data_IF_546139144358
#
_entry.id   IF_546139144358
#
_cell.length_a   1.000
_cell.length_b   1.000
_cell.length_c   1.000
_cell.angle_alpha   90.00
_cell.angle_beta   90.00
_cell.angle_gamma   90.00
#
_symmetry.space_group_name_H-M   'P 1'
#
loop_
_entity.id
_entity.type
_entity.pdbx_description
1 polymer ?
#
# COMPACT_ATOMS: atom_id res chain seq x y z
N UNK A 1 -7.11 -16.51 -4.82
CA UNK A 1 -6.96 -15.51 -4.02
C UNK A 1 -5.30 -15.63 -3.61
N UNK A 2 -4.85 -13.96 -4.00
CA UNK A 2 -3.45 -13.21 -3.68
C UNK A 2 -3.50 -13.81 -2.07
N UNK A 3 -2.02 -13.93 -2.04
CA UNK A 3 -1.58 -13.65 -0.23
C UNK A 3 -1.19 -12.56 -0.08
N UNK A 4 -1.24 -11.85 0.98
CA UNK A 4 -1.13 -10.63 1.25
C UNK A 4 0.67 -10.38 0.90
N UNK A 5 1.49 -11.61 0.83
CA UNK A 5 2.87 -11.47 0.69
C UNK A 5 2.86 -11.42 -0.72
N UNK A 6 2.27 -11.88 -1.18
CA UNK A 6 2.10 -11.85 -3.05
C UNK A 6 1.55 -10.66 -4.17
N UNK A 7 0.91 -9.72 -3.17
CA UNK A 7 0.08 -8.64 -3.38
C UNK A 7 1.87 -7.88 -2.94
N UNK A 8 2.37 -7.52 -2.16
CA UNK A 8 3.01 -6.71 -1.76
C UNK A 8 4.09 -6.93 -2.67
N UNK A 9 4.78 -8.16 -2.81
CA UNK A 9 6.33 -8.33 -3.30
C UNK A 9 5.55 -7.85 -5.19
N UNK A 10 4.12 -7.97 -5.43
CA UNK A 10 3.98 -7.25 -6.61
C UNK A 10 3.66 -5.91 -6.79
N UNK A 11 3.19 -4.89 -5.85
CA UNK A 11 3.11 -3.67 -5.80
C UNK A 11 4.53 -3.00 -5.55
N UNK A 12 5.26 -3.23 -4.81
CA UNK A 12 6.76 -2.97 -4.56
C UNK A 12 7.24 -2.75 -5.89
N UNK A 13 7.59 -3.43 -6.90
CA UNK A 13 7.87 -4.18 -8.49
C UNK A 13 7.16 -2.84 -9.14
N UNK A 14 6.45 -2.42 -9.14
CA UNK A 14 5.88 -1.07 -9.88
C UNK A 14 6.34 0.37 -9.26
N UNK A 15 6.96 0.97 -10.20
CA UNK A 15 7.73 2.54 -10.04
C UNK A 15 6.17 3.34 -9.85
N UNK A 16 6.71 4.10 -8.42
CA UNK A 16 5.77 5.08 -8.51
C UNK A 16 6.61 5.94 -7.40
N UNK A 17 7.81 6.62 -8.25
CA UNK A 17 7.80 7.29 -7.36
C UNK A 17 7.39 8.60 -7.69
N UNK A 18 7.25 9.84 -6.43
CA UNK A 18 6.49 11.16 -6.32
C UNK A 18 8.00 11.90 -7.43
N UNK A 19 7.65 13.26 -7.28
CA UNK A 19 8.30 14.53 -7.49
C UNK A 19 8.01 15.43 -7.12
N UNK A 20 8.81 15.79 -6.61
CA UNK A 20 8.41 17.13 -5.45
C UNK A 20 8.79 18.60 -6.47
N UNK A 21 9.44 18.71 -7.56
CA UNK A 21 9.76 19.64 -8.82
C UNK A 21 7.93 19.86 -9.52
N UNK A 22 7.56 18.79 -9.60
CA UNK A 22 6.49 18.78 -10.67
C UNK A 22 5.06 19.72 -9.87
N UNK A 23 4.91 20.36 -10.78
CA UNK A 23 3.42 21.01 -10.79
C UNK A 23 2.49 20.20 -11.01
N UNK A 24 2.00 18.90 -11.47
CA UNK A 24 1.41 18.49 -11.91
C UNK A 24 0.87 17.33 -10.56
N UNK A 25 -0.31 17.29 -11.01
CA UNK A 25 -1.31 16.26 -9.51
C UNK A 25 -1.64 14.31 -10.43
N UNK A 26 -1.29 13.52 -10.35
CA UNK A 26 -0.22 13.23 -9.53
C UNK A 26 1.28 13.91 -9.99
N UNK A 27 2.79 13.98 -9.31
CA UNK A 27 3.52 14.48 -9.46
C UNK A 27 3.98 13.33 -10.69
N UNK A 28 4.04 12.48 -10.62
CA UNK A 28 4.46 11.27 -12.11
C UNK A 28 3.27 10.52 -12.29
N UNK A 29 2.85 10.80 -13.31
CA UNK A 29 1.92 9.58 -14.13
C UNK A 29 2.04 8.40 -13.61
N UNK A 30 3.53 8.03 -13.37
CA UNK A 30 3.81 6.22 -13.28
C UNK A 30 2.70 5.72 -11.81
N UNK A 31 2.62 6.61 -10.62
CA UNK A 31 1.56 6.51 -9.88
C UNK A 31 0.70 5.82 -10.27
N UNK A 32 -0.24 6.05 -11.23
CA UNK A 32 -1.21 5.53 -11.63
C UNK A 32 -1.32 4.49 -12.27
N UNK A 33 0.01 3.94 -12.38
CA UNK A 33 0.43 2.51 -12.78
C UNK A 33 -0.22 1.26 -11.37
N UNK A 34 0.15 1.78 -10.34
CA UNK A 34 -0.04 0.53 -9.17
C UNK A 34 -1.95 0.92 -8.93
N UNK A 35 -2.31 2.33 -9.23
CA UNK A 35 -3.80 2.63 -9.13
C UNK A 35 -4.16 1.87 -9.84
N UNK A 36 -4.09 1.88 -11.01
CA UNK A 36 -4.85 1.16 -12.11
C UNK A 36 -4.71 -0.47 -11.54
N UNK A 37 -3.94 -1.03 -11.33
CA UNK A 37 -3.65 -2.74 -10.76
C UNK A 37 -4.87 -2.67 -9.90
N UNK A 38 -4.61 -1.93 -8.20
CA UNK A 38 -5.65 -1.26 -7.21
C UNK A 38 -7.20 -1.67 -7.58
N UNK A 39 -7.29 -0.75 -8.68
CA UNK A 39 -8.99 -1.09 -9.10
C UNK A 39 -9.51 -1.88 -9.19
N UNK A 40 -8.50 -2.84 -10.64
CA UNK A 40 -8.98 -3.99 -11.10
C UNK A 40 -9.25 -5.17 -10.47
N UNK A 41 -8.18 -5.34 -9.24
CA UNK A 41 -8.17 -5.99 -8.31
C UNK A 41 -9.41 -5.95 -7.11
N UNK A 42 -9.99 -4.32 -6.80
CA UNK A 42 -10.92 -4.08 -5.83
C UNK A 42 -12.34 -4.48 -7.27
N UNK A 43 -12.58 -4.34 -8.00
CA UNK A 43 -13.63 -4.83 -9.33
C UNK A 43 -13.79 -6.30 -9.15
N UNK A 44 -12.51 -7.03 -9.50
CA UNK A 44 -12.74 -8.32 -9.80
C UNK A 44 -12.89 -8.71 -7.90
N UNK A 45 -12.38 -8.39 -6.87
CA UNK A 45 -12.95 -8.70 -5.75
C UNK A 45 -14.91 -8.14 -5.51
N UNK A 46 -15.13 -7.51 -6.77
CA UNK A 46 -17.00 -7.17 -6.75
C UNK A 46 -17.34 -5.29 -5.82
N UNK A 47 -16.23 -4.96 -5.88
CA UNK A 47 -16.35 -3.79 -5.42
C UNK A 47 -16.98 -2.66 -6.83
N UNK A 48 -18.09 -2.61 -6.76
CA UNK A 48 -18.47 -2.44 -8.41
C UNK A 48 -18.18 -0.33 -8.54
N UNK A 49 -18.40 0.00 -7.73
CA UNK A 49 -17.44 1.31 -7.37
C UNK A 49 -16.35 2.21 -7.79
N UNK A 50 -15.51 1.11 -7.82
CA UNK A 50 -13.88 1.24 -7.53
C UNK A 50 -13.11 1.86 -9.06
N UNK A 51 -12.86 2.93 -8.64
CA UNK A 51 -12.73 4.34 -9.98
C UNK A 51 -11.28 4.68 -9.57
N UNK A 52 -10.40 5.12 -10.74
CA UNK A 52 -9.74 5.63 -10.56
C UNK A 52 -9.84 7.18 -10.99
N UNK A 53 -9.92 8.30 -10.02
CA UNK A 53 -9.66 9.51 -11.08
C UNK A 53 -9.04 10.44 -11.55
N UNK A 54 -8.72 11.41 -12.00
CA UNK A 54 -8.09 12.34 -12.84
C UNK A 54 -6.50 12.36 -12.50
N UNK A 55 -6.61 13.01 -10.73
CA UNK A 55 -5.51 13.04 -9.86
C UNK A 55 -5.08 12.07 -9.08
N UNK A 56 -5.17 10.56 -9.68
CA UNK A 56 -4.82 9.69 -9.76
C UNK A 56 -5.32 8.76 -8.23
N UNK A 57 -6.03 9.51 -7.50
CA UNK A 57 -6.92 8.71 -6.27
C UNK A 57 -7.98 7.54 -6.99
N UNK A 58 -7.64 6.42 -6.06
CA UNK A 58 -8.64 5.56 -5.87
C UNK A 58 -9.29 5.32 -4.90
N UNK A 59 -10.85 5.20 -5.14
CA UNK A 59 -11.82 4.96 -4.35
C UNK A 59 -12.72 3.60 -4.82
N UNK A 60 -13.27 3.37 -3.53
CA UNK A 60 -13.70 2.58 -3.64
C UNK A 60 -14.43 1.72 -2.58
N UNK A 61 -15.44 0.92 -2.23
CA UNK A 61 -16.87 1.53 -1.37
C UNK A 61 -16.82 -0.50 -1.32
N UNK A 62 -16.71 -0.76 0.06
CA UNK A 62 -17.28 -2.33 0.65
C UNK A 62 -18.47 -2.05 1.34
N UNK A 63 -19.72 -2.15 0.64
CA UNK A 63 -21.02 -1.73 1.12
C UNK A 63 -21.47 -2.26 2.01
N UNK A 64 -21.85 -1.74 3.33
CA UNK A 64 -22.55 -2.58 4.49
C UNK A 64 -23.41 -3.83 4.69
N UNK A 65 -23.06 -4.96 5.59
CA UNK A 65 -24.22 -5.99 5.77
C UNK A 65 -24.78 -5.94 6.57
N UNK A 66 -25.26 -5.03 7.33
CA UNK A 66 -26.20 -4.44 8.48
C UNK A 66 -26.92 -3.99 8.05
N UNK A 67 -28.76 -3.77 9.07
CA UNK A 67 -29.38 -3.31 8.64
C UNK A 67 -29.36 -2.32 10.12
N UNK A 68 -28.31 -1.41 10.52
CA UNK A 68 -28.36 -0.45 11.17
C UNK A 68 -27.63 0.72 11.18
N UNK A 69 -27.73 1.86 11.44
CA UNK A 69 -26.78 3.02 10.82
C UNK A 69 -25.53 2.52 11.91
N UNK A 70 -24.24 2.67 11.53
CA UNK A 70 -23.29 2.87 12.15
C UNK A 70 -22.23 4.04 11.04
N UNK A 71 -21.25 4.54 11.71
CA UNK A 71 -20.43 5.38 10.93
C UNK A 71 -19.81 4.47 9.83
N UNK A 72 -19.37 5.41 8.90
CA UNK A 72 -18.81 5.22 7.56
C UNK A 72 -17.55 5.08 8.24
N UNK A 73 -16.56 4.24 7.85
CA UNK A 73 -14.98 4.40 8.12
C UNK A 73 -14.20 4.34 6.47
N UNK A 74 -13.14 4.97 6.75
CA UNK A 74 -12.09 5.13 5.73
C UNK A 74 -10.82 4.17 5.92
N UNK A 75 -10.35 3.24 5.10
CA UNK A 75 -8.93 2.88 4.99
C UNK A 75 -8.24 3.87 4.08
N UNK A 76 -7.09 4.64 4.37
CA UNK A 76 -6.40 4.93 3.40
C UNK A 76 -4.84 4.89 3.47
N UNK A 77 -4.07 4.49 2.34
CA UNK A 77 -3.05 4.64 2.35
C UNK A 77 -2.03 5.30 0.99
N UNK A 78 -0.76 5.73 0.82
CA UNK A 78 -0.46 5.97 -0.14
C UNK A 78 0.29 5.27 -1.04
N UNK A 79 0.19 5.72 -2.50
CA UNK A 79 0.53 4.70 -3.71
C UNK A 79 2.11 4.66 -3.87
N UNK A 80 2.14 6.50 -3.77
CA UNK A 80 3.75 6.82 -4.07
C UNK A 80 5.21 6.15 -3.10
N UNK A 81 6.52 6.67 -3.57
CA UNK A 81 7.42 6.04 -2.72
C UNK A 81 8.03 7.35 -2.45
N UNK A 82 8.86 7.69 -1.64
CA UNK A 82 10.45 8.90 -1.28
C UNK A 82 10.94 8.74 -2.90
N UNK A 83 11.00 10.54 -3.05
CA UNK A 83 11.89 10.38 -4.45
C UNK A 83 13.51 10.87 -4.00
N UNK A 84 13.51 10.39 -2.41
CA UNK A 84 14.92 10.19 -1.83
C UNK A 84 15.76 9.26 -2.47
N UNK A 85 15.22 8.26 -2.97
CA UNK A 85 16.29 6.78 -3.32
C UNK A 85 14.91 5.85 -4.84
N UNK A 86 15.80 5.83 -5.53
CA UNK A 86 14.94 5.08 -6.34
C UNK A 86 14.18 4.16 -6.13
N UNK A 87 12.68 3.91 -6.91
CA UNK A 87 11.76 2.96 -6.44
C UNK A 87 11.41 1.98 -7.98
N UNK A 88 12.52 2.52 -8.95
CA UNK A 88 12.48 1.41 -10.17
C UNK A 88 13.24 -0.19 -9.85
N UNK A 89 13.01 -0.91 -10.72
CA UNK A 89 13.13 -1.92 -10.43
C UNK A 89 13.53 -2.95 -8.96
N UNK A 90 12.64 -2.74 -8.28
CA UNK A 90 12.87 -3.07 -6.81
C UNK A 90 12.60 -5.03 -7.20
N UNK A 91 13.93 -5.28 -6.62
CA UNK A 91 13.49 -7.10 -6.58
C UNK A 91 13.32 -7.15 -4.88
N UNK A 92 12.20 -7.46 -4.67
CA UNK A 92 11.53 -8.13 -3.24
C UNK A 92 12.27 -9.34 -2.86
N UNK A 93 13.19 -9.28 -1.97
CA UNK A 93 13.08 -10.69 -1.40
C UNK A 93 13.08 -11.20 -0.25
N UNK A 94 12.58 -12.11 -0.06
CA UNK A 94 12.05 -12.87 1.41
C UNK A 94 12.64 -13.48 1.92
N UNK A 95 13.24 -13.53 3.34
CA UNK A 95 13.90 -14.01 4.05
C UNK A 95 13.22 -14.84 5.24
N UNK A 96 13.02 -16.44 4.77
CA UNK A 96 12.18 -17.46 5.74
C UNK A 96 12.56 -17.15 7.28
N UNK A 97 11.77 -16.82 7.85
CA UNK A 97 12.35 -18.04 9.41
C UNK A 97 13.24 -16.95 9.82
N UNK A 98 13.15 -15.83 9.99
CA UNK A 98 14.33 -14.70 10.42
C UNK A 98 14.88 -15.14 12.00
N UNK A 99 16.40 -15.08 12.20
CA UNK A 99 17.07 -16.33 13.37
C UNK A 99 18.01 -14.80 14.09
N UNK A 100 17.95 -13.61 13.66
CA UNK A 100 18.72 -12.82 14.13
C UNK A 100 19.78 -12.59 13.61
N UNK A 101 20.21 -13.17 12.23
CA UNK A 101 21.28 -12.90 11.69
C UNK A 101 21.29 -11.30 10.89
N UNK A 102 22.68 -10.93 10.46
CA UNK A 102 22.85 -9.69 9.56
C UNK A 102 22.18 -9.94 8.52
N UNK A 103 21.53 -9.30 7.82
CA UNK A 103 20.54 -9.56 6.02
C UNK A 103 21.62 -8.50 5.13
N UNK A 104 22.56 -9.40 5.00
CA UNK A 104 23.56 -8.61 3.60
C UNK A 104 23.06 -8.40 2.01
N UNK A 105 22.50 -7.49 1.90
CA UNK A 105 21.80 -7.16 0.09
C UNK A 105 22.67 -7.49 -0.77
N UNK A 106 21.92 -8.78 -1.56
CA UNK A 106 23.56 -8.76 -2.85
C UNK A 106 23.16 -8.29 -4.19
N UNK A 107 22.53 -6.89 -3.90
CA UNK A 107 22.86 -6.09 -5.09
C UNK A 107 23.81 -5.50 -4.56
N UNK A 108 23.81 -5.09 -3.70
CA UNK A 108 24.97 -3.77 -3.25
C UNK A 108 25.31 -4.44 -1.56
N UNK A 109 26.32 -5.16 -1.53
CA UNK A 109 26.74 -5.94 -0.31
C UNK A 109 27.70 -5.05 0.82
N UNK A 110 27.57 -4.01 0.64
CA UNK A 110 27.42 -3.20 1.39
C UNK A 110 26.41 -2.25 2.16
N UNK A 111 25.50 -2.61 1.77
CA UNK A 111 24.38 -2.66 2.39
C UNK A 111 23.86 -3.69 3.18
N UNK A 112 24.06 -3.65 4.77
CA UNK A 112 23.60 -4.59 5.79
C UNK A 112 22.50 -4.17 6.57
N UNK A 113 21.36 -4.87 6.82
CA UNK A 113 20.52 -4.75 7.85
C UNK A 113 20.58 -5.64 8.67
N UNK A 114 21.44 -4.90 9.53
CA UNK A 114 21.66 -5.92 11.24
C UNK A 114 20.84 -5.27 12.29
N UNK A 115 20.47 -6.65 13.23
CA UNK A 115 20.25 -6.13 14.70
C UNK A 115 20.73 -4.80 15.55
N UNK A 116 22.15 -4.82 15.30
CA UNK A 116 23.31 -4.08 16.11
C UNK A 116 22.50 -2.63 15.37
N UNK A 117 22.05 -2.45 14.28
CA UNK A 117 21.68 -0.60 14.21
C UNK A 117 20.49 -0.40 14.25
N UNK A 118 19.58 -1.54 14.09
CA UNK A 118 18.10 -2.11 14.45
C UNK A 118 17.62 -3.23 15.32
N UNK A 119 17.95 -2.64 16.74
CA UNK A 119 17.43 -3.84 18.07
C UNK A 119 15.94 -4.49 17.67
N UNK A 120 15.47 -3.99 17.31
CA UNK A 120 13.85 -3.84 17.05
C UNK A 120 13.58 -5.97 16.08
N UNK A 121 14.56 -5.95 15.11
CA UNK A 121 14.72 -7.03 14.11
C UNK A 121 14.79 -8.68 15.18
N UNK A 122 15.46 -8.03 16.39
CA UNK A 122 15.46 -9.02 17.13
C UNK A 122 14.08 -9.68 17.74
N UNK A 123 12.97 -8.69 17.95
CA UNK A 123 11.77 -9.36 18.29
C UNK A 123 11.01 -9.67 17.03
N UNK A 124 11.62 -9.75 16.14
CA UNK A 124 10.82 -10.34 15.24
C UNK A 124 11.80 -11.74 14.52
N UNK A 125 12.27 -12.07 15.64
CA UNK A 125 12.79 -13.78 15.10
C UNK A 125 11.88 -14.45 15.29
N UNK A 126 11.87 -15.63 13.82
CA UNK A 126 10.62 -16.55 13.85
C UNK A 126 10.04 -15.75 12.39
N UNK A 127 9.59 -14.82 12.18
CA UNK A 127 9.02 -14.08 11.01
C UNK A 127 9.70 -14.04 9.68
N UNK A 128 9.01 -14.27 8.88
CA UNK A 128 9.60 -13.62 7.04
C UNK A 128 9.73 -12.28 7.51
N UNK A 129 10.72 -11.52 7.09
CA UNK A 129 11.97 -10.22 6.63
C UNK A 129 11.40 -10.47 5.34
N UNK A 130 11.03 -9.11 4.59
CA UNK A 130 10.80 -8.86 3.67
C UNK A 130 11.78 -7.39 3.36
N UNK A 131 13.21 -7.76 2.05
CA UNK A 131 13.72 -6.65 1.75
C UNK A 131 14.24 -6.52 0.35
N UNK A 132 14.87 -4.98 -0.04
CA UNK A 132 14.96 -4.93 -1.48
C UNK A 132 16.34 -5.65 -1.12
N UNK A 133 16.92 -5.46 -2.84
CA UNK A 133 18.44 -6.30 -3.49
C UNK A 133 19.43 -4.93 -2.89
N UNK A 134 18.87 -4.21 -2.36
CA UNK A 134 20.19 -3.48 -2.02
C UNK A 134 20.53 -2.13 -2.69
N UNK A 135 20.19 -1.81 -4.14
CA UNK A 135 20.54 -0.87 -4.93
C UNK A 135 18.87 -0.02 -4.95
N UNK A 136 17.92 -0.43 -4.42
CA UNK A 136 16.60 0.73 -4.61
C UNK A 136 16.16 0.57 -3.33
N UNK A 137 15.07 1.44 -3.27
CA UNK A 137 14.14 1.64 -1.67
C UNK A 137 13.03 0.75 -1.99
N UNK A 138 13.06 -0.50 -0.43
CA UNK A 138 11.78 -1.47 -0.87
C UNK A 138 10.71 -0.94 -1.15
N UNK A 139 9.67 0.21 -0.67
CA UNK A 139 8.54 0.78 -1.16
C UNK A 139 7.57 0.57 0.23
N UNK A 140 8.19 0.06 1.13
CA UNK A 140 7.07 -0.69 1.95
C UNK A 140 6.35 0.42 2.56
N UNK A 141 7.13 1.49 3.11
CA UNK A 141 6.07 3.07 2.96
C UNK A 141 5.52 3.45 1.59
N UNK A 142 4.32 3.19 1.19
CA UNK A 142 3.30 2.68 1.90
C UNK A 142 2.69 1.44 1.74
N UNK A 143 3.53 0.73 0.34
CA UNK A 143 2.70 -0.10 -0.66
C UNK A 143 2.46 -1.46 0.90
N UNK A 144 3.45 -1.57 1.61
CA UNK A 144 2.69 -2.15 3.12
C UNK A 144 1.06 -2.21 3.38
N UNK A 145 0.79 -0.58 3.43
CA UNK A 145 -0.48 -0.75 3.95
C UNK A 145 -1.44 -0.56 2.98
N UNK A 146 -1.02 -0.49 1.45
CA UNK A 146 -1.93 -0.69 0.47
C UNK A 146 -2.21 -2.32 0.49
N UNK A 147 -1.13 -3.13 0.67
CA UNK A 147 -1.34 -4.43 0.87
C UNK A 147 -2.29 -5.54 1.67
N UNK A 148 -2.38 -4.54 2.95
CA UNK A 148 -3.06 -4.57 3.99
C UNK A 148 -4.45 -4.78 3.93
N UNK A 149 -4.80 -3.14 3.08
CA UNK A 149 -5.99 -2.56 2.72
C UNK A 149 -6.94 -3.84 1.58
N UNK A 150 -5.88 -4.04 0.69
CA UNK A 150 -6.44 -4.97 0.11
C UNK A 150 -6.46 -6.69 0.21
N UNK A 151 -6.21 -6.63 1.44
CA UNK A 151 -6.30 -8.52 1.57
C UNK A 151 -7.18 -8.04 3.08
N UNK A 152 -7.16 -6.79 3.35
CA UNK A 152 -8.53 -6.94 4.64
C UNK A 152 -10.15 -6.76 4.24
N UNK A 153 -9.94 -6.24 2.66
CA UNK A 153 -10.94 -5.81 1.63
C UNK A 153 -11.45 -7.62 1.28
N UNK A 154 -10.56 -8.17 0.66
CA UNK A 154 -10.61 -9.70 0.14
C UNK A 154 -11.02 -10.58 1.07
N UNK A 155 -10.46 -10.35 2.26
CA UNK A 155 -11.15 -10.98 3.63
C UNK A 155 -12.38 -10.68 4.07
N UNK A 156 -13.09 -9.75 3.88
CA UNK A 156 -14.60 -9.16 3.90
C UNK A 156 -15.34 -9.83 3.37
N UNK A 157 -15.12 -10.04 2.01
CA UNK A 157 -15.48 -10.04 0.90
C UNK A 157 -15.95 -11.95 1.03
N UNK A 158 -14.92 -12.70 1.01
CA UNK A 158 -14.95 -13.80 1.59
C UNK A 158 -15.69 -14.40 2.76
N UNK A 159 -15.78 -13.49 3.83
CA UNK A 159 -16.48 -14.00 4.50
C UNK A 159 -17.78 -12.68 4.94
N UNK A 160 -19.15 -13.02 4.25
CA UNK A 160 -20.05 -11.78 4.54
C UNK A 160 -20.99 -12.14 5.88
N UNK A 161 -20.74 -13.01 6.60
CA UNK A 161 -21.05 -13.40 7.84
C UNK A 161 -20.65 -12.17 8.89
N UNK A 162 -19.46 -12.05 8.39
CA UNK A 162 -18.72 -10.32 9.58
C UNK A 162 -19.72 -9.48 9.06
N UNK A 163 -19.88 -8.76 10.15
CA UNK A 163 -20.79 -7.80 9.86
C UNK A 163 -20.02 -6.33 9.99
N UNK A 164 -20.40 -5.38 9.08
CA UNK A 164 -19.66 -4.23 9.48
C UNK A 164 -20.65 -2.94 8.41
N UNK A 165 -20.38 -1.56 8.70
CA UNK A 165 -21.05 -0.64 8.01
C UNK A 165 -20.40 -0.69 6.92
N UNK A 166 -20.49 0.62 5.86
CA UNK A 166 -19.77 1.03 5.12
C UNK A 166 -18.43 1.14 5.39
N UNK A 167 -17.64 0.40 4.29
CA UNK A 167 -15.91 1.08 3.97
C UNK A 167 -15.82 1.78 3.04
N UNK A 168 -14.85 2.78 3.40
CA UNK A 168 -14.60 3.54 2.33
C UNK A 168 -13.06 3.14 1.42
N UNK A 169 -12.77 2.82 1.10
CA UNK A 169 -10.91 2.23 0.35
C UNK A 169 -10.93 3.37 -0.04
N UNK A 170 -9.40 4.32 0.08
CA UNK A 170 -8.92 5.72 -0.68
C UNK A 170 -7.26 5.27 -0.41
N UNK A 171 -6.95 4.88 -1.86
CA UNK A 171 -5.46 5.19 -2.21
C UNK A 171 -5.36 6.66 -2.88
N UNK A 172 -4.21 7.38 -2.32
CA UNK A 172 -3.50 8.46 -2.26
C UNK A 172 -2.08 8.53 -3.14
N UNK A 173 -2.22 9.33 -4.32
CA UNK A 173 -0.50 9.77 -4.63
C UNK A 173 -0.07 10.66 -3.92
N UNK A 174 1.42 11.12 -3.93
CA UNK A 174 2.08 12.52 -3.47
C UNK A 174 2.60 12.62 -2.12
N UNK A 175 2.05 11.49 -1.57
CA UNK A 175 1.92 11.98 -0.02
C UNK A 175 3.98 12.29 0.71
N UNK A 176 4.16 11.53 -0.05
CA UNK A 176 6.10 11.46 0.39
C UNK A 176 6.52 12.82 -0.12
N UNK A 177 5.66 13.94 -0.67
CA UNK A 177 6.21 15.18 -0.82
C UNK A 177 5.25 16.40 -0.51
N UNK A 178 3.95 15.72 0.53
CA UNK A 178 3.02 16.50 1.15
C UNK A 178 1.87 17.09 0.38
N UNK A 179 1.61 16.33 -0.52
CA UNK A 179 0.26 16.26 -1.33
C UNK A 179 -0.65 15.67 -1.36
N UNK A 180 -0.52 14.41 -0.40
CA UNK A 180 -1.12 13.31 -0.72
C UNK A 180 -2.96 13.74 -0.53
N UNK A 181 -3.45 14.94 0.16
CA UNK A 181 -4.74 15.20 0.31
C UNK A 181 -5.40 16.19 -0.93
N UNK A 182 -4.62 16.87 -1.21
CA UNK A 182 -4.61 18.07 -2.39
C UNK A 182 -5.93 18.23 -2.83
N UNK A 183 -6.16 17.15 -3.40
CA UNK A 183 -7.17 16.99 -4.30
C UNK A 183 -8.34 15.62 -4.14
N UNK A 184 -8.51 15.18 -2.41
CA UNK A 184 -9.20 14.00 -2.23
C UNK A 184 -10.60 14.83 -2.46
N UNK A 185 -11.49 14.39 -2.96
CA UNK A 185 -13.27 14.54 -2.46
C UNK A 185 -13.71 14.08 -1.65
N UNK A 186 -13.76 14.75 -0.22
CA UNK A 186 -14.05 14.19 0.60
C UNK A 186 -15.85 14.18 0.85
N UNK A 187 -16.57 14.79 0.19
CA UNK A 187 -18.23 14.90 -0.35
C UNK A 187 -17.94 13.29 -0.90
N UNK A 188 -17.29 13.14 -1.45
CA UNK A 188 -17.91 11.70 -2.39
C UNK A 188 -17.44 10.48 -1.29
N UNK A 189 -16.10 10.88 -0.44
CA UNK A 189 -15.17 9.92 0.68
C UNK A 189 -16.76 9.43 1.45
N UNK A 190 -17.29 11.08 1.75
CA UNK A 190 -18.66 10.58 2.77
C UNK A 190 -17.86 9.77 3.94
N UNK A 191 -16.74 9.62 4.36
CA UNK A 191 -16.42 9.12 5.72
C UNK A 191 -16.34 10.10 6.66
N UNK A 192 -16.79 9.19 7.80
CA UNK A 192 -16.29 9.86 9.43
C UNK A 192 -15.42 9.83 10.28
N UNK A 193 -14.75 8.38 9.68
CA UNK A 193 -13.45 8.32 10.53
C UNK A 193 -12.50 7.32 9.60
N UNK A 194 -11.14 7.88 9.91
CA UNK A 194 -10.33 7.24 8.70
C UNK A 194 -9.18 6.86 9.60
N UNK A 195 -8.70 6.04 9.39
CA UNK A 195 -7.31 5.15 9.89
C UNK A 195 -6.00 5.41 8.15
N UNK A 196 -4.95 5.50 8.73
CA UNK A 196 -3.83 5.42 7.54
C UNK A 196 -2.62 4.97 8.03
#
# INVERSE_FOLDING_TARGET
MKSIETRFCEYVQIDTQSDPNSLSQPSTEKQKDLSRVLVGELLEMGLKDAHLDEFGYVYATLPSNVDREVPVLCFCAHVDTSPDCTGAGVKPLVHRNYQGQDLVLPDDTSQVISPKDHPYLLERMGDDIVTASGTTLLGADDKAGVAVIMDFVQHMVNHPELPHGDIRILFTPDEEIGRGVDKVDMDKLGAVVGYT
#
